data_IF_064557585077
#
_entry.id   IF_064557585077
#
_cell.length_a   1.000
_cell.length_b   1.000
_cell.length_c   1.000
_cell.angle_alpha   90.00
_cell.angle_beta   90.00
_cell.angle_gamma   90.00
#
_symmetry.space_group_name_H-M   'P 1'
#
loop_
_entity.id
_entity.type
_entity.pdbx_description
1 polymer ?
#
# COMPACT_ATOMS: atom_id res chain seq x y z
N UNK A 1 8.85 12.62 13.17
CA UNK A 1 8.89 13.85 11.52
C UNK A 1 8.18 15.17 11.70
N UNK A 2 6.63 14.70 11.41
CA UNK A 2 5.63 15.53 10.87
C UNK A 2 5.38 16.57 12.39
N UNK A 3 5.06 16.72 13.39
CA UNK A 3 5.22 17.50 14.27
C UNK A 3 6.31 18.42 14.30
N UNK A 4 7.27 18.40 14.19
CA UNK A 4 8.60 18.94 14.14
C UNK A 4 8.11 20.51 13.14
N UNK A 5 7.87 19.82 12.02
CA UNK A 5 7.77 20.35 10.58
C UNK A 5 6.25 21.16 10.46
N UNK A 6 5.04 20.86 11.15
CA UNK A 6 4.00 21.60 11.83
C UNK A 6 4.08 22.58 12.56
N UNK A 7 4.96 22.31 13.57
CA UNK A 7 5.65 23.43 14.62
C UNK A 7 6.49 24.74 13.96
N UNK A 8 7.48 23.97 13.04
CA UNK A 8 7.85 24.78 12.44
C UNK A 8 7.67 26.17 11.43
N UNK A 9 6.34 25.43 10.60
CA UNK A 9 5.37 26.34 9.97
C UNK A 9 4.25 26.98 10.50
N UNK A 10 4.27 26.98 12.00
CA UNK A 10 3.07 27.77 12.87
C UNK A 10 1.31 26.83 12.31
N UNK A 11 1.75 25.71 12.31
CA UNK A 11 0.12 25.27 11.76
C UNK A 11 0.42 24.25 12.61
N UNK A 12 -1.12 23.77 13.13
CA UNK A 12 -1.45 22.40 14.10
C UNK A 12 -2.59 22.06 12.90
N UNK A 13 -2.91 20.54 13.12
CA UNK A 13 -4.13 20.09 12.66
C UNK A 13 -5.58 20.62 12.93
N UNK A 14 -5.42 21.56 14.03
CA UNK A 14 -7.36 22.21 14.05
C UNK A 14 -6.95 23.44 12.90
N UNK A 15 -6.12 23.78 12.79
CA UNK A 15 -6.09 25.00 11.33
C UNK A 15 -7.01 24.13 10.03
N UNK A 16 -7.18 23.27 9.66
CA UNK A 16 -7.89 22.35 8.94
C UNK A 16 -9.34 22.55 9.10
N UNK A 17 -9.54 23.11 8.28
CA UNK A 17 -11.50 23.48 8.37
C UNK A 17 -12.24 23.40 6.94
N UNK A 18 -11.07 23.63 6.05
CA UNK A 18 -11.63 23.08 4.50
C UNK A 18 -10.73 22.42 3.24
N UNK A 19 -11.08 22.25 2.60
CA UNK A 19 -9.93 21.80 1.48
C UNK A 19 -9.07 22.86 0.73
N UNK A 20 -9.56 23.97 1.16
CA UNK A 20 -8.41 25.12 0.71
C UNK A 20 -7.42 25.61 1.96
N UNK A 21 -7.78 24.98 3.08
CA UNK A 21 -7.07 25.07 4.19
C UNK A 21 -5.28 24.26 4.21
N UNK A 22 -5.49 22.92 3.14
CA UNK A 22 -4.58 22.45 3.14
C UNK A 22 -2.85 23.16 2.32
N UNK A 23 -3.39 24.10 1.93
CA UNK A 23 -2.08 25.55 1.47
C UNK A 23 -1.34 25.66 2.50
N UNK A 24 -2.21 25.91 3.68
CA UNK A 24 -1.06 26.37 5.13
C UNK A 24 0.17 24.96 5.45
N UNK A 25 -0.36 23.99 5.16
CA UNK A 25 0.53 22.83 5.85
C UNK A 25 2.05 22.50 4.50
N UNK A 26 2.93 22.39 5.23
CA UNK A 26 4.16 22.59 4.65
C UNK A 26 4.24 21.29 4.18
N UNK A 27 4.57 21.09 2.79
CA UNK A 27 5.31 20.14 1.68
C UNK A 27 5.63 19.30 2.19
N UNK A 28 5.39 17.86 1.79
CA UNK A 28 6.94 16.94 1.96
C UNK A 28 7.58 16.22 0.63
N UNK A 29 8.72 16.48 1.55
CA UNK A 29 9.79 16.11 -0.16
C UNK A 29 10.72 14.70 0.47
N UNK A 30 11.43 14.21 -0.72
CA UNK A 30 11.94 13.07 -0.81
C UNK A 30 13.22 12.88 0.36
N UNK A 31 14.16 14.09 0.76
CA UNK A 31 14.80 14.43 1.49
C UNK A 31 14.69 14.05 2.89
N UNK A 32 13.08 14.83 3.31
CA UNK A 32 12.57 14.40 4.93
C UNK A 32 11.87 12.94 4.79
N UNK A 33 11.96 12.08 3.68
CA UNK A 33 11.87 10.83 3.79
C UNK A 33 13.70 9.74 3.99
N UNK A 34 14.39 10.60 3.20
CA UNK A 34 15.79 9.87 3.62
C UNK A 34 16.21 10.08 4.67
N UNK A 35 16.34 11.57 5.77
CA UNK A 35 16.13 12.00 6.95
C UNK A 35 16.12 11.38 7.88
N UNK A 36 14.66 11.05 7.86
CA UNK A 36 13.62 9.92 8.78
C UNK A 36 14.60 8.46 8.33
N UNK A 37 15.41 7.94 7.79
CA UNK A 37 15.48 6.15 7.73
C UNK A 37 16.02 6.03 8.65
N UNK A 38 15.60 4.32 9.12
CA UNK A 38 15.15 3.48 8.00
C UNK A 38 13.20 3.84 8.29
N UNK A 39 13.01 3.89 9.91
CA UNK A 39 11.50 3.78 10.25
C UNK A 39 10.82 5.21 10.61
N UNK A 40 11.73 6.27 10.81
CA UNK A 40 11.29 7.33 11.69
C UNK A 40 9.99 8.38 11.14
N UNK A 41 9.47 8.03 10.19
CA UNK A 41 8.27 8.23 9.26
C UNK A 41 7.29 7.45 9.59
N UNK A 42 7.26 6.36 10.33
CA UNK A 42 6.21 5.25 10.84
C UNK A 42 5.29 5.96 11.86
N UNK A 43 4.20 6.01 11.77
CA UNK A 43 3.28 6.51 12.81
C UNK A 43 2.91 5.71 13.48
N UNK A 44 3.43 4.11 13.44
CA UNK A 44 3.00 3.16 14.32
C UNK A 44 3.72 2.51 15.02
N UNK A 45 3.88 2.01 16.10
CA UNK A 45 4.46 0.70 16.34
C UNK A 45 5.17 -0.18 15.14
N UNK A 46 6.28 -0.57 15.13
CA UNK A 46 7.08 -1.83 14.36
C UNK A 46 6.08 -2.79 14.19
N UNK A 47 5.91 -3.58 15.55
CA UNK A 47 5.19 -4.88 15.46
C UNK A 47 3.84 -4.92 14.39
N UNK A 48 3.32 -3.85 14.30
CA UNK A 48 1.89 -3.45 13.88
C UNK A 48 1.90 -3.14 12.19
N UNK A 49 3.48 -3.44 11.70
CA UNK A 49 3.60 -3.28 10.31
C UNK A 49 3.71 -4.60 9.53
N UNK A 50 3.17 -4.84 9.17
CA UNK A 50 2.77 -6.53 8.02
C UNK A 50 3.71 -6.11 6.87
N UNK A 51 4.34 -4.89 6.18
CA UNK A 51 4.99 -5.00 5.11
C UNK A 51 5.90 -3.83 4.81
N UNK A 52 7.06 -4.09 4.28
CA UNK A 52 7.88 -3.03 3.90
C UNK A 52 8.25 -2.97 2.56
N UNK A 53 8.31 -1.69 2.04
CA UNK A 53 8.60 -1.74 0.56
C UNK A 53 9.69 -0.83 0.58
N UNK A 54 10.93 -0.39 -0.42
CA UNK A 54 11.92 0.08 -0.76
C UNK A 54 11.50 0.87 -2.01
N UNK A 55 11.64 2.11 -2.55
CA UNK A 55 12.38 2.75 -3.47
C UNK A 55 13.21 2.05 -4.29
N UNK A 56 13.75 1.94 -5.77
CA UNK A 56 14.71 1.81 -6.20
C UNK A 56 15.60 2.55 -5.82
N UNK A 57 15.50 4.04 -5.44
CA UNK A 57 16.49 4.61 -4.59
C UNK A 57 17.80 4.88 -6.26
N UNK A 58 17.12 5.99 -6.72
CA UNK A 58 18.09 5.92 -8.42
C UNK A 58 18.85 7.17 -7.42
N UNK A 59 18.94 8.07 -6.81
CA UNK A 59 19.83 9.01 -6.65
C UNK A 59 20.59 8.72 -5.05
N UNK A 60 21.03 7.58 -4.61
CA UNK A 60 20.93 7.19 -3.57
C UNK A 60 20.28 6.46 -2.69
N UNK A 61 20.40 6.18 -1.29
CA UNK A 61 19.76 5.82 -0.04
C UNK A 61 18.38 5.25 -0.03
N UNK A 62 17.75 4.14 -0.55
CA UNK A 62 15.98 3.89 -0.94
C UNK A 62 15.27 4.60 0.17
N UNK A 63 14.48 5.13 0.38
CA UNK A 63 12.94 5.23 0.80
C UNK A 63 12.67 4.12 1.29
N UNK A 64 12.54 4.03 2.16
CA UNK A 64 11.40 2.82 2.83
C UNK A 64 10.05 3.08 3.67
N UNK A 65 8.94 2.59 2.86
CA UNK A 65 7.86 2.62 3.47
C UNK A 65 7.22 1.16 4.05
N UNK A 66 6.45 1.50 5.13
CA UNK A 66 5.45 0.54 5.80
C UNK A 66 4.20 0.46 5.74
N UNK A 67 3.73 -0.40 6.07
CA UNK A 67 2.08 -0.70 5.69
C UNK A 67 1.39 -1.82 6.47
N UNK A 68 0.51 -1.13 7.43
CA UNK A 68 -0.32 -2.13 8.39
C UNK A 68 -1.14 -2.87 7.59
N UNK A 69 -1.85 -3.58 8.14
CA UNK A 69 -2.81 -4.56 7.83
C UNK A 69 -4.21 -4.27 6.42
N UNK A 70 -4.48 -2.69 7.21
CA UNK A 70 -5.42 -1.88 6.34
C UNK A 70 -5.23 -1.22 5.49
N UNK A 71 -3.87 -0.65 5.89
CA UNK A 71 -3.00 -0.09 4.72
C UNK A 71 -3.15 -1.00 3.17
N UNK A 72 -2.51 -2.39 3.27
CA UNK A 72 -2.51 -3.40 2.66
C UNK A 72 -4.15 -3.57 1.90
N UNK A 73 -4.76 -3.81 2.58
CA UNK A 73 -6.62 -3.92 2.33
C UNK A 73 -7.61 -2.84 1.53
N UNK A 74 -6.84 -1.39 2.16
CA UNK A 74 -7.14 -0.22 1.23
C UNK A 74 -6.80 -0.19 -0.25
N UNK A 75 -5.51 0.00 -0.40
CA UNK A 75 -4.77 -0.82 -1.29
C UNK A 75 -5.30 -1.81 -2.41
N UNK A 76 -5.09 -2.53 -1.90
CA UNK A 76 -5.70 -3.72 -2.87
C UNK A 76 -7.16 -3.69 -3.45
N UNK A 77 -8.02 -2.99 -2.70
CA UNK A 77 -9.05 -2.15 -2.57
C UNK A 77 -9.08 -1.36 -3.63
N UNK A 78 -8.48 -0.48 -3.88
CA UNK A 78 -8.09 1.00 -4.87
C UNK A 78 -7.60 0.49 -5.92
N UNK A 79 -6.58 -0.64 -6.06
CA UNK A 79 -6.21 -1.56 -7.12
C UNK A 79 -7.36 -2.13 -8.05
N UNK A 80 -8.12 -2.76 -7.52
CA UNK A 80 -9.60 -3.50 -7.84
C UNK A 80 -10.71 -2.64 -8.91
N UNK A 81 -10.61 -1.30 -8.03
CA UNK A 81 -11.12 -0.60 -8.57
C UNK A 81 -10.48 0.63 -9.58
N UNK A 82 -9.05 0.63 -10.14
CA UNK A 82 -8.37 0.54 -11.48
C UNK A 82 -8.54 -0.59 -12.50
N UNK A 83 -8.11 -1.33 -12.36
CA UNK A 83 -8.85 -2.52 -12.64
C UNK A 83 -10.36 -2.29 -13.37
N UNK A 84 -10.82 -2.18 -12.71
CA UNK A 84 -12.56 -1.94 -12.87
C UNK A 84 -12.86 -1.10 -14.15
N UNK A 85 -12.09 -0.51 -13.74
CA UNK A 85 -12.40 1.47 -14.26
C UNK A 85 -11.51 0.90 -15.94
N UNK A 86 -10.47 0.38 -15.98
CA UNK A 86 -10.28 -0.27 -17.13
C UNK A 86 -10.57 -1.32 -18.06
N UNK A 87 -12.32 -1.26 -17.41
CA UNK A 87 -13.03 -2.31 -18.24
C UNK A 87 -12.60 -3.71 -17.33
N UNK A 88 -12.10 -4.03 -16.49
CA UNK A 88 -11.60 -5.34 -16.17
C UNK A 88 -12.88 -5.72 -15.45
N UNK A 89 -13.12 -7.52 -15.70
CA UNK A 89 -14.13 -7.77 -14.68
C UNK A 89 -13.83 -9.17 -13.92
N UNK A 90 -14.77 -9.79 -13.32
CA UNK A 90 -13.97 -10.91 -12.77
C UNK A 90 -14.00 -11.76 -13.17
N UNK A 91 -14.47 -11.92 -14.01
CA UNK A 91 -13.94 -13.27 -15.29
C UNK A 91 -12.94 -13.19 -16.43
N UNK A 92 -12.04 -12.18 -16.00
CA UNK A 92 -10.75 -11.68 -16.79
C UNK A 92 -9.85 -12.33 -16.46
N UNK A 93 -8.84 -12.65 -17.19
CA UNK A 93 -7.56 -13.42 -16.91
C UNK A 93 -6.59 -11.81 -16.52
N UNK A 94 -5.37 -11.96 -15.77
CA UNK A 94 -4.71 -10.09 -15.42
C UNK A 94 -3.79 -11.13 -16.01
N UNK A 95 -2.81 -11.09 -16.91
CA UNK A 95 -0.84 -11.10 -16.63
C UNK A 95 -0.39 -9.85 -16.20
N UNK A 96 0.25 -10.25 -15.15
CA UNK A 96 1.13 -9.31 -14.21
C UNK A 96 2.27 -9.73 -14.65
N UNK A 97 2.29 -8.64 -15.35
CA UNK A 97 4.29 -8.57 -16.37
C UNK A 97 5.15 -7.67 -15.36
N UNK A 98 4.32 -6.95 -14.12
CA UNK A 98 5.62 -5.77 -13.44
C UNK A 98 6.46 -6.53 -12.43
N UNK A 99 7.72 -6.48 -11.39
CA UNK A 99 8.55 -7.18 -10.89
C UNK A 99 8.20 -6.86 -9.52
N UNK A 100 7.08 -5.62 -9.60
CA UNK A 100 6.45 -5.68 -8.04
C UNK A 100 5.56 -6.83 -7.11
N UNK A 101 6.28 -7.88 -6.93
CA UNK A 101 5.85 -9.62 -6.49
C UNK A 101 4.47 -9.08 -5.61
N UNK A 102 5.05 -8.80 -4.45
CA UNK A 102 3.76 -8.79 -3.78
C UNK A 102 2.91 -7.67 -3.89
N UNK A 103 3.09 -6.61 -4.68
CA UNK A 103 1.86 -5.70 -4.91
C UNK A 103 0.92 -6.03 -5.62
N UNK A 104 0.49 -6.46 -6.98
CA UNK A 104 -0.68 -7.25 -7.19
C UNK A 104 -1.10 -8.47 -6.88
N UNK A 105 0.20 -9.42 -6.19
CA UNK A 105 -0.71 -10.67 -5.90
C UNK A 105 -1.43 -10.40 -4.43
N UNK A 106 -1.51 -9.32 -3.91
CA UNK A 106 -2.49 -8.88 -2.87
C UNK A 106 -3.72 -8.09 -3.67
N UNK A 107 -3.70 -7.35 -4.32
CA UNK A 107 -5.00 -7.05 -5.33
C UNK A 107 -5.74 -7.88 -5.89
N UNK A 108 -4.80 -8.55 -6.18
CA UNK A 108 -5.38 -10.05 -7.14
C UNK A 108 -6.37 -10.77 -5.96
N UNK A 109 -5.69 -11.19 -5.10
CA UNK A 109 -6.39 -11.58 -3.81
C UNK A 109 -7.91 -11.36 -3.36
N UNK A 110 -7.58 -9.64 -3.45
CA UNK A 110 -8.48 -9.12 -2.78
C UNK A 110 -9.95 -9.06 -3.75
N UNK A 111 -9.12 -8.74 -4.82
CA UNK A 111 -10.46 -8.52 -6.50
C UNK A 111 -11.24 -10.27 -5.81
N UNK A 112 -10.19 -11.02 -5.89
CA UNK A 112 -11.24 -12.74 -5.71
C UNK A 112 -11.80 -12.46 -4.56
N UNK A 113 -11.46 -12.38 -3.07
CA UNK A 113 -12.38 -12.27 -2.16
C UNK A 113 -13.52 -11.39 -2.14
N UNK A 114 -13.84 -10.34 -2.91
CA UNK A 114 -14.59 -9.50 -2.84
C UNK A 114 -15.86 -10.21 -4.14
N UNK A 115 -15.30 -10.86 -4.87
CA UNK A 115 -16.12 -11.59 -6.15
C UNK A 115 -16.54 -12.92 -5.98
N UNK A 116 -16.19 -13.18 -4.87
CA UNK A 116 -16.93 -14.82 -4.60
C UNK A 116 -17.27 -15.14 -3.46
N UNK A 117 -17.19 -13.56 -2.87
CA UNK A 117 -18.52 -13.41 -1.70
C UNK A 117 -17.94 -13.24 -0.29
N UNK A 118 -16.59 -13.80 -0.32
CA UNK A 118 -16.03 -14.21 1.08
C UNK A 118 -15.01 -13.03 1.57
N UNK A 119 -15.72 -11.88 1.44
CA UNK A 119 -15.39 -10.45 2.06
C UNK A 119 -15.28 -10.82 3.60
N UNK A 120 -14.09 -10.77 4.28
CA UNK A 120 -14.10 -10.77 5.79
C UNK A 120 -13.87 -12.27 6.82
N UNK A 121 -13.54 -13.44 5.58
CA UNK A 121 -13.06 -14.47 5.85
C UNK A 121 -11.50 -14.77 6.62
N UNK A 122 -11.30 -14.72 8.00
CA UNK A 122 -10.19 -14.65 8.46
C UNK A 122 -9.16 -15.63 7.99
N UNK A 123 -9.65 -16.83 7.08
CA UNK A 123 -9.26 -17.41 6.97
C UNK A 123 -8.12 -17.48 5.42
N UNK A 124 -8.95 -16.01 4.80
CA UNK A 124 -8.08 -16.07 3.29
C UNK A 124 -7.64 -15.16 3.05
N UNK A 125 -7.16 -14.39 4.97
CA UNK A 125 -5.91 -13.87 5.41
C UNK A 125 -5.15 -14.40 5.95
N UNK A 126 -5.08 -15.78 6.41
CA UNK A 126 -3.73 -16.72 6.66
C UNK A 126 -3.62 -16.96 5.75
N UNK A 127 -1.95 -17.06 5.84
CA UNK A 127 -1.30 -17.52 4.69
C UNK A 127 -1.56 -19.25 5.63
N UNK A 128 -2.07 -20.10 5.30
CA UNK A 128 -2.05 -21.29 5.18
C UNK A 128 -1.02 -21.74 4.76
N UNK A 129 -0.01 -22.22 5.27
CA UNK A 129 1.24 -22.71 4.03
C UNK A 129 0.87 -23.54 3.49
N UNK A 130 -0.14 -24.36 2.70
CA UNK A 130 -1.03 -25.22 2.09
C UNK A 130 -1.48 -24.50 0.91
N UNK A 131 -1.75 -23.42 0.78
CA UNK A 131 -1.71 -22.40 -0.53
C UNK A 131 -0.82 -22.63 -1.50
N UNK A 132 0.27 -23.76 -1.73
CA UNK A 132 0.79 -23.93 -2.81
C UNK A 132 0.41 -22.69 -4.56
N UNK A 133 1.39 -22.51 -4.20
CA UNK A 133 1.38 -21.89 -6.07
C UNK A 133 0.93 -22.35 -7.20
N UNK A 134 0.02 -23.69 -6.82
CA UNK A 134 -1.08 -24.27 -7.79
C UNK A 134 -1.78 -24.71 -8.10
N UNK A 135 -3.03 -24.11 -7.28
CA UNK A 135 -4.09 -24.38 -7.45
C UNK A 135 -4.94 -22.62 -7.95
N UNK A 136 -4.30 -21.71 -8.19
CA UNK A 136 -4.43 -20.79 -9.13
C UNK A 136 -3.84 -20.80 -10.32
N UNK A 137 -4.45 -21.23 -11.85
CA UNK A 137 -4.16 -21.38 -12.87
C UNK A 137 -3.36 -20.09 -13.66
N UNK A 138 -2.48 -19.75 -13.29
CA UNK A 138 -1.81 -18.47 -13.69
C UNK A 138 -0.78 -19.51 -14.16
N UNK A 139 -1.23 -19.85 -15.83
CA UNK A 139 0.16 -19.89 -17.10
C UNK A 139 1.08 -18.53 -16.86
N UNK A 140 2.70 -18.73 -16.19
CA UNK A 140 3.54 -18.25 -16.48
C UNK A 140 4.58 -19.00 -17.68
N UNK A 141 3.78 -18.49 -19.25
CA UNK A 141 4.71 -18.67 -20.25
C UNK A 141 5.64 -17.72 -20.47
N UNK A 142 6.37 -17.84 -19.99
CA UNK A 142 8.17 -16.63 -20.45
C UNK A 142 7.84 -15.43 -20.90
#
# INVERSE_FOLDING_TARGET
MYRRKFDAAGVHPDDFRELSDLRKFPCTTKQDLRDNYPFDTFAVPMEQVVRIHASSGTTGKPTVVGYTQNDIDNWANIVARSLRAAGGSPKDKIHVAYGLRPVYWWAGRALWCRTSGRYGDPDVWRADGKTSATDLRFSTQI
#
